data_IF_508658027890
#
_entry.id   IF_508658027890
#
_cell.length_a   1.000
_cell.length_b   1.000
_cell.length_c   1.000
_cell.angle_alpha   90.00
_cell.angle_beta   90.00
_cell.angle_gamma   90.00
#
_symmetry.space_group_name_H-M   'P 1'
#
loop_
_entity.id
_entity.type
_entity.pdbx_description
1 polymer ?
#
# COMPACT_ATOMS: atom_id res chain seq x y z
N UNK A 1 -30.43 -1.43 -34.33
CA UNK A 1 -31.11 -2.83 -33.12
C UNK A 1 -30.09 -3.82 -32.89
N UNK A 2 -28.67 -3.66 -31.99
CA UNK A 2 -28.13 -4.51 -31.60
C UNK A 2 -28.73 -6.22 -30.94
N UNK A 3 -28.83 -7.14 -31.69
CA UNK A 3 -29.35 -8.53 -31.02
C UNK A 3 -28.80 -8.90 -29.62
N UNK A 4 -29.68 -9.41 -28.79
CA UNK A 4 -29.07 -9.92 -27.22
C UNK A 4 -28.21 -11.09 -27.92
N UNK A 5 -26.82 -11.10 -26.99
CA UNK A 5 -26.18 -12.39 -27.27
C UNK A 5 -26.59 -13.74 -26.96
N UNK A 6 -26.67 -14.18 -27.95
CA UNK A 6 -27.14 -16.06 -27.76
C UNK A 6 -26.82 -16.37 -26.19
N UNK A 7 -27.56 -16.79 -24.95
CA UNK A 7 -26.54 -17.43 -24.04
C UNK A 7 -26.58 -18.91 -24.52
N UNK A 8 -25.55 -18.58 -24.58
CA UNK A 8 -24.62 -19.94 -24.57
C UNK A 8 -23.07 -19.62 -24.94
N UNK A 9 -22.82 -18.86 -25.49
CA UNK A 9 -21.14 -18.89 -25.74
C UNK A 9 -19.96 -18.78 -25.20
N UNK A 10 -20.44 -18.97 -23.68
CA UNK A 10 -19.28 -18.97 -22.76
C UNK A 10 -18.98 -17.52 -22.44
N UNK A 11 -19.79 -16.41 -23.33
CA UNK A 11 -19.00 -15.03 -22.22
C UNK A 11 -20.79 -14.66 -21.44
N UNK A 12 -20.47 -14.30 -19.96
CA UNK A 12 -20.63 -13.72 -19.17
C UNK A 12 -20.93 -12.76 -19.29
N UNK A 13 -22.13 -12.51 -20.28
CA UNK A 13 -22.77 -11.43 -20.74
C UNK A 13 -23.43 -10.31 -19.87
N UNK A 14 -23.26 -9.19 -19.73
CA UNK A 14 -23.88 -7.90 -18.72
C UNK A 14 -22.84 -7.81 -17.32
N UNK A 15 -21.72 -8.60 -17.47
CA UNK A 15 -20.57 -8.76 -16.48
C UNK A 15 -19.41 -7.52 -16.57
N UNK A 16 -18.29 -7.54 -15.54
CA UNK A 16 -17.09 -6.63 -15.91
C UNK A 16 -16.62 -8.18 -16.53
N UNK A 17 -16.69 -9.19 -16.08
CA UNK A 17 -15.87 -10.31 -16.77
C UNK A 17 -16.57 -10.70 -18.32
N UNK A 18 -17.89 -10.72 -18.63
CA UNK A 18 -17.68 -10.88 -19.48
C UNK A 18 -17.54 -9.97 -21.12
N UNK A 19 -16.99 -8.54 -20.58
CA UNK A 19 -16.58 -7.72 -21.16
C UNK A 19 -14.98 -8.45 -21.02
N UNK A 20 -14.27 -8.19 -20.58
CA UNK A 20 -12.60 -9.08 -20.16
C UNK A 20 -12.80 -10.56 -21.28
N UNK A 21 -13.44 -11.19 -21.36
CA UNK A 21 -13.82 -12.46 -22.38
C UNK A 21 -13.87 -11.95 -23.61
N UNK A 22 -14.52 -10.93 -23.84
CA UNK A 22 -14.69 -10.40 -25.28
C UNK A 22 -13.12 -9.90 -25.94
N UNK A 23 -12.35 -9.57 -24.97
CA UNK A 23 -11.34 -8.97 -25.13
C UNK A 23 -10.25 -9.78 -25.51
N UNK A 24 -10.54 -10.87 -24.35
CA UNK A 24 -9.11 -11.85 -24.39
C UNK A 24 -9.76 -13.03 -25.87
N UNK A 25 -10.70 -13.41 -26.25
CA UNK A 25 -11.46 -14.45 -27.15
C UNK A 25 -11.24 -13.43 -28.54
N UNK A 26 -10.89 -12.50 -28.65
CA UNK A 26 -11.09 -10.96 -29.65
C UNK A 26 -12.64 -11.28 -30.33
N UNK A 27 -13.77 -11.45 -29.51
CA UNK A 27 -14.85 -11.07 -30.14
C UNK A 27 -15.69 -9.82 -30.21
N UNK A 28 -14.96 -8.97 -31.17
CA UNK A 28 -14.82 -7.41 -31.20
C UNK A 28 -15.87 -6.99 -32.21
N UNK A 29 -17.07 -6.05 -32.19
CA UNK A 29 -16.83 -5.22 -30.55
C UNK A 29 -17.47 -5.76 -29.77
N UNK A 30 -17.13 -5.43 -27.98
CA UNK A 30 -18.21 -6.07 -27.25
C UNK A 30 -19.50 -5.80 -27.26
N UNK A 31 -20.31 -6.90 -26.66
CA UNK A 31 -22.09 -6.44 -26.79
C UNK A 31 -22.61 -5.47 -26.23
N UNK A 32 -23.62 -4.59 -26.05
CA UNK A 32 -23.93 -3.65 -25.13
C UNK A 32 -23.96 -3.83 -23.87
N UNK A 33 -24.52 -4.98 -23.80
CA UNK A 33 -24.66 -4.97 -22.23
C UNK A 33 -22.96 -5.36 -21.73
N UNK A 34 -22.43 -5.87 -21.93
CA UNK A 34 -20.68 -6.01 -21.68
C UNK A 34 -20.42 -4.42 -21.59
N UNK A 35 -20.34 -3.83 -22.54
CA UNK A 35 -19.60 -2.32 -22.76
C UNK A 35 -20.82 -1.62 -21.44
N UNK A 36 -21.89 -1.70 -21.28
CA UNK A 36 -22.35 -0.69 -20.43
C UNK A 36 -21.82 -1.28 -18.97
N UNK A 37 -21.75 -2.70 -18.35
CA UNK A 37 -21.04 -3.66 -16.88
C UNK A 37 -19.73 -2.99 -16.70
N UNK A 38 -18.99 -2.81 -17.75
CA UNK A 38 -17.66 -1.96 -17.65
C UNK A 38 -17.35 -0.87 -17.37
N UNK A 39 -18.29 0.37 -18.09
CA UNK A 39 -18.52 1.73 -17.93
C UNK A 39 -19.11 1.81 -16.83
N UNK A 40 -20.10 0.75 -15.90
CA UNK A 40 -20.28 1.40 -14.48
C UNK A 40 -18.82 1.36 -13.60
N UNK A 41 -18.31 -0.17 -14.10
CA UNK A 41 -17.14 -0.50 -13.14
C UNK A 41 -16.01 0.50 -13.36
N UNK A 42 -15.96 1.84 -14.50
CA UNK A 42 -15.25 2.25 -14.36
C UNK A 42 -15.40 3.64 -13.80
N UNK A 43 -16.75 4.29 -14.07
CA UNK A 43 -17.35 4.73 -12.90
C UNK A 43 -17.07 4.86 -11.03
N UNK A 44 -17.48 3.44 -11.00
CA UNK A 44 -17.45 3.68 -9.87
C UNK A 44 -15.59 3.77 -9.16
N UNK A 45 -14.61 2.43 -10.12
CA UNK A 45 -13.24 2.69 -9.69
C UNK A 45 -12.78 4.28 -9.31
N UNK A 46 -13.02 5.44 -10.57
CA UNK A 46 -13.40 6.73 -10.46
C UNK A 46 -13.70 7.46 -9.27
N UNK A 47 -15.09 7.05 -8.99
CA UNK A 47 -14.86 7.85 -7.65
C UNK A 47 -14.28 6.95 -6.51
N UNK A 48 -14.13 5.67 -6.20
CA UNK A 48 -13.57 5.50 -4.96
C UNK A 48 -11.40 5.52 -5.08
N UNK A 49 -11.01 6.09 -6.70
CA UNK A 49 -9.83 6.45 -6.66
C UNK A 49 -10.01 8.31 -6.17
N UNK A 50 -11.31 9.08 -6.28
CA UNK A 50 -11.32 10.05 -6.06
C UNK A 50 -11.67 10.42 -4.92
N UNK A 51 -12.61 9.46 -3.85
CA UNK A 51 -12.53 9.45 -2.36
C UNK A 51 -11.30 9.18 -1.49
N UNK A 52 -10.62 8.35 -2.47
CA UNK A 52 -9.01 8.07 -1.71
C UNK A 52 -8.20 9.35 -2.22
N UNK A 53 -7.91 9.96 -2.90
CA UNK A 53 -6.88 10.98 -3.45
C UNK A 53 -7.61 12.47 -3.10
N UNK A 54 -8.55 12.33 -2.94
CA UNK A 54 -9.67 14.07 -3.22
C UNK A 54 -9.63 14.54 -4.29
N UNK A 55 -9.24 13.67 -5.39
CA UNK A 55 -9.71 14.15 -7.20
C UNK A 55 -8.13 14.81 -7.01
N UNK A 56 -7.23 14.40 -6.46
CA UNK A 56 -5.73 14.99 -7.45
C UNK A 56 -5.46 13.86 -8.18
N UNK A 57 -4.82 14.98 -9.36
CA UNK A 57 -4.48 14.13 -10.28
C UNK A 57 -2.87 14.89 -10.66
N UNK A 58 -2.45 14.07 -11.90
CA UNK A 58 -0.86 14.42 -11.99
C UNK A 58 0.40 13.43 -12.17
N UNK A 59 1.33 13.71 -12.38
CA UNK A 59 2.41 12.85 -12.15
C UNK A 59 2.94 12.85 -10.34
N UNK A 60 2.54 11.94 -9.55
CA UNK A 60 3.24 11.34 -8.39
C UNK A 60 4.43 12.23 -8.09
N UNK A 61 4.44 13.22 -6.80
CA UNK A 61 5.82 13.91 -6.59
C UNK A 61 6.47 12.75 -5.52
N UNK A 62 7.85 12.01 -5.60
CA UNK A 62 8.13 11.05 -5.09
C UNK A 62 8.49 11.50 -3.36
N UNK A 63 8.47 10.70 -2.48
CA UNK A 63 8.20 11.17 -1.36
C UNK A 63 9.32 11.44 -0.83
N UNK A 64 10.00 12.39 -0.13
CA UNK A 64 11.37 13.20 1.01
C UNK A 64 12.00 11.48 1.63
N UNK A 65 13.36 11.38 1.09
CA UNK A 65 13.91 10.75 1.94
C UNK A 65 14.50 11.21 2.92
N UNK A 66 13.96 10.53 4.03
CA UNK A 66 14.21 11.48 5.99
C UNK A 66 15.48 10.07 5.99
N UNK A 67 16.67 10.77 6.30
CA UNK A 67 17.54 9.73 7.35
C UNK A 67 17.01 9.18 8.65
N UNK A 68 16.79 7.90 9.26
CA UNK A 68 16.58 7.66 10.25
C UNK A 68 17.60 6.38 10.78
N UNK A 69 17.33 6.00 12.01
CA UNK A 69 17.88 5.52 13.09
C UNK A 69 19.29 5.75 12.46
N UNK A 70 20.47 5.22 11.91
CA UNK A 70 21.64 4.66 12.13
C UNK A 70 22.41 6.04 11.01
N UNK A 71 21.55 6.58 10.26
CA UNK A 71 21.89 7.28 9.03
C UNK A 71 21.70 8.80 9.75
N UNK A 72 20.36 8.46 10.90
CA UNK A 72 19.95 10.04 11.39
C UNK A 72 21.68 11.11 12.01
N UNK A 73 21.85 12.11 11.38
CA UNK A 73 22.62 12.76 11.94
C UNK A 73 22.81 13.41 12.98
N UNK A 74 22.00 13.46 13.62
CA UNK A 74 21.97 13.27 15.68
C UNK A 74 22.57 12.88 15.89
N UNK A 75 23.82 12.99 16.78
CA UNK A 75 25.11 12.35 17.44
C UNK A 75 23.66 11.44 18.70
N UNK A 76 24.38 10.18 18.16
CA UNK A 76 24.09 9.24 19.09
C UNK A 76 22.28 8.44 19.15
N UNK A 77 21.68 9.16 17.40
CA UNK A 77 20.57 8.39 17.26
C UNK A 77 20.74 6.90 16.89
N UNK A 78 19.90 6.13 16.88
CA UNK A 78 20.27 4.82 16.38
C UNK A 78 21.04 4.29 17.27
N UNK A 79 21.86 4.45 18.26
CA UNK A 79 22.59 4.01 18.90
C UNK A 79 22.16 2.79 20.06
N UNK A 80 22.69 1.48 20.21
CA UNK A 80 22.40 0.13 20.90
C UNK A 80 22.28 0.88 22.33
N UNK A 81 21.09 0.43 22.76
CA UNK A 81 20.96 1.14 23.85
C UNK A 81 21.43 0.47 25.56
N UNK A 82 22.23 -0.59 24.81
CA UNK A 82 23.49 -0.59 26.22
C UNK A 82 24.38 0.15 26.72
N UNK A 83 24.33 1.01 25.87
CA UNK A 83 25.58 2.16 25.76
C UNK A 83 24.69 3.40 27.05
N UNK A 84 24.81 4.15 28.09
CA UNK A 84 24.31 5.21 29.10
C UNK A 84 23.90 6.15 27.76
N UNK A 85 22.51 6.41 27.66
CA UNK A 85 21.77 7.68 27.55
C UNK A 85 22.85 8.72 26.62
N UNK A 86 22.77 8.95 25.18
CA UNK A 86 23.81 9.11 24.28
C UNK A 86 23.19 11.15 25.02
N UNK A 87 22.28 11.53 24.57
CA UNK A 87 21.81 12.63 25.34
C UNK A 87 20.31 12.96 25.83
N UNK A 88 19.90 13.92 26.61
CA UNK A 88 19.04 14.04 27.70
C UNK A 88 17.81 13.62 26.86
N UNK A 89 17.69 14.02 25.53
CA UNK A 89 15.92 14.09 24.53
C UNK A 89 16.24 12.85 24.21
N UNK A 90 16.88 11.76 23.94
CA UNK A 90 17.32 10.84 23.41
C UNK A 90 16.13 9.63 24.26
N UNK A 91 15.34 9.13 23.53
CA UNK A 91 14.23 7.88 23.91
C UNK A 91 15.13 6.47 23.65
N UNK A 92 14.60 5.67 24.51
CA UNK A 92 14.90 4.09 24.54
C UNK A 92 13.86 3.75 23.78
N UNK A 93 13.85 2.94 22.56
CA UNK A 93 12.86 2.07 22.22
C UNK A 93 13.09 0.95 22.16
N UNK A 94 12.20 0.10 23.10
CA UNK A 94 12.54 -1.54 22.97
C UNK A 94 10.66 -2.00 22.59
N UNK A 95 10.79 -3.35 22.39
CA UNK A 95 9.52 -3.95 21.72
C UNK A 95 9.55 -5.33 22.41
N UNK A 96 8.70 -5.77 23.51
CA UNK A 96 9.13 -7.14 23.94
C UNK A 96 8.82 -8.53 22.88
N UNK A 97 9.24 -9.03 22.73
CA UNK A 97 9.72 -10.39 21.74
C UNK A 97 10.45 -9.97 20.39
N UNK A 98 10.58 -8.65 20.55
CA UNK A 98 11.27 -7.85 18.88
C UNK A 98 12.88 -8.47 18.81
N UNK A 99 13.04 -9.12 17.75
CA UNK A 99 14.27 -9.25 16.87
C UNK A 99 15.56 -7.90 16.98
N UNK A 100 14.36 -6.94 17.27
CA UNK A 100 15.33 -5.59 17.08
C UNK A 100 15.61 -5.47 18.75
N UNK A 101 17.33 -5.17 18.63
CA UNK A 101 17.93 -4.87 20.20
C UNK A 101 17.25 -3.24 20.43
N UNK A 102 17.06 -3.41 21.79
CA UNK A 102 16.55 -1.72 22.15
C UNK A 102 18.02 -0.79 21.80
N UNK A 103 17.15 0.51 21.20
CA UNK A 103 17.95 1.36 20.81
C UNK A 103 17.66 3.41 21.02
N UNK A 104 18.92 3.96 21.22
CA UNK A 104 18.47 5.25 21.68
C UNK A 104 17.98 6.16 20.38
N UNK A 105 16.74 6.75 20.24
CA UNK A 105 16.47 7.49 18.93
C UNK A 105 16.26 8.91 19.12
N UNK A 106 16.59 9.63 18.43
CA UNK A 106 16.09 11.34 18.60
C UNK A 106 14.34 11.34 18.67
N UNK A 107 14.16 12.44 19.40
CA UNK A 107 12.48 13.00 19.18
C UNK A 107 11.86 12.71 18.10
N UNK A 108 10.51 12.30 17.86
CA UNK A 108 9.92 12.84 16.40
C UNK A 108 9.72 11.59 15.95
N UNK A 109 10.71 11.70 14.34
CA UNK A 109 10.61 10.93 13.39
C UNK A 109 11.06 9.53 13.28
N UNK A 110 12.45 9.48 14.17
CA UNK A 110 13.24 8.43 14.55
C UNK A 110 12.96 7.81 15.61
N UNK A 111 12.00 8.11 16.61
CA UNK A 111 11.66 7.37 17.97
C UNK A 111 10.17 6.53 16.76
N UNK A 112 9.64 7.18 16.00
CA UNK A 112 8.61 6.68 15.58
C UNK A 112 9.04 5.27 14.72
N UNK A 113 10.29 5.48 14.03
CA UNK A 113 11.25 4.72 13.17
C UNK A 113 11.24 3.32 13.85
N UNK A 114 11.91 3.76 15.03
CA UNK A 114 12.61 2.47 15.93
C UNK A 114 11.38 2.11 16.73
N UNK A 115 9.98 2.24 16.95
CA UNK A 115 9.26 1.75 17.58
C UNK A 115 8.26 0.38 16.23
N UNK A 116 8.33 1.65 14.88
CA UNK A 116 7.72 0.32 13.70
C UNK A 116 9.04 -0.59 13.53
N UNK A 117 9.90 -0.54 13.80
CA UNK A 117 10.94 -1.20 13.51
C UNK A 117 11.32 -2.73 14.45
N UNK A 118 11.16 -2.16 15.43
CA UNK A 118 10.72 -3.19 16.74
C UNK A 118 9.64 -3.61 16.57
N UNK A 119 8.53 -3.24 16.09
CA UNK A 119 7.24 -4.14 16.23
C UNK A 119 7.41 -5.21 14.93
N UNK A 120 7.63 -4.54 13.83
CA UNK A 120 7.73 -5.59 12.48
C UNK A 120 8.79 -6.79 13.09
N UNK A 121 9.78 -6.42 13.68
CA UNK A 121 10.56 -7.62 13.94
C UNK A 121 9.60 -8.48 15.09
N UNK A 122 9.35 -8.05 15.92
CA UNK A 122 8.49 -8.74 17.06
C UNK A 122 7.33 -9.55 16.03
N UNK A 123 7.02 -9.42 15.03
CA UNK A 123 6.20 -10.43 14.12
C UNK A 123 7.35 -11.63 14.12
N UNK A 124 7.02 -12.92 14.64
CA UNK A 124 7.46 -13.77 14.26
C UNK A 124 6.98 -14.69 13.31
N UNK A 125 8.00 -15.53 12.82
CA UNK A 125 7.08 -16.30 11.44
C UNK A 125 5.86 -17.10 12.05
N UNK A 126 4.43 -16.45 11.47
CA UNK A 126 3.49 -17.26 11.89
C UNK A 126 2.86 -18.36 10.58
N UNK A 127 3.99 -19.25 10.77
CA UNK A 127 4.22 -20.61 10.24
C UNK A 127 4.45 -21.65 11.30
N UNK A 128 3.99 -21.34 12.56
CA UNK A 128 4.26 -22.94 13.13
C UNK A 128 2.65 -23.07 13.52
#
# INVERSE_FOLDING_TARGET
MSAAPAAGDGIDHGTPRGYAQHRQRKVLPPCAQCRAANSTRERQRRQAQKAWNNGATGTPIPGRTVSTGQDCAVSGCGELAAVPRPAARMVRVDWPGSREPARWYCPGACRTYGLALAEVRAIGDRRA
#
